data_IF_042045706212
#
_entry.id   IF_042045706212
#
_cell.length_a   1.000
_cell.length_b   1.000
_cell.length_c   1.000
_cell.angle_alpha   90.00
_cell.angle_beta   90.00
_cell.angle_gamma   90.00
#
_symmetry.space_group_name_H-M   'P 1'
#
loop_
_entity.id
_entity.type
_entity.pdbx_description
1 polymer ?
#
# COMPACT_ATOMS: atom_id res chain seq x y z
N UNK A 1 -6.77 13.04 -1.71
CA UNK A 1 -7.13 14.34 -0.09
C UNK A 1 -5.60 15.00 -0.04
N UNK A 2 -5.90 16.27 -0.39
CA UNK A 2 -4.10 16.63 -0.68
C UNK A 2 -3.72 16.50 1.01
N UNK A 3 -2.23 16.27 0.93
CA UNK A 3 -1.50 16.35 2.62
C UNK A 3 -1.64 18.04 3.13
N UNK A 4 -2.06 17.52 4.27
CA UNK A 4 -1.22 18.93 5.17
C UNK A 4 -1.00 18.64 6.70
N UNK A 5 -0.96 19.50 7.37
CA UNK A 5 0.23 19.47 8.30
C UNK A 5 -0.51 20.32 9.94
N UNK A 6 -1.49 21.23 9.75
CA UNK A 6 -1.83 22.51 10.20
C UNK A 6 -3.13 21.89 9.76
N UNK A 7 -3.93 21.44 11.30
CA UNK A 7 -5.40 21.52 11.44
C UNK A 7 -5.99 22.94 11.72
N UNK A 8 -5.94 23.43 12.65
CA UNK A 8 -6.18 24.60 13.05
C UNK A 8 -4.93 25.55 14.07
N UNK A 9 -5.32 27.02 13.56
CA UNK A 9 -4.44 27.82 14.58
C UNK A 9 -5.61 28.85 15.61
N UNK A 10 -5.25 29.05 16.71
CA UNK A 10 -6.31 29.62 17.74
C UNK A 10 -5.46 30.87 18.00
N UNK A 11 -5.86 31.99 18.07
CA UNK A 11 -5.47 33.24 19.16
C UNK A 11 -5.53 32.78 20.90
N UNK A 12 -4.66 33.30 21.46
CA UNK A 12 -5.03 33.62 23.15
C UNK A 12 -6.37 33.73 23.84
N UNK A 13 -6.92 34.10 23.03
CA UNK A 13 -8.65 34.14 23.29
C UNK A 13 -9.34 32.69 22.75
N UNK A 14 -8.66 31.97 22.43
CA UNK A 14 -9.33 30.56 21.43
C UNK A 14 -10.20 30.68 20.36
N UNK A 15 -10.13 31.54 19.81
CA UNK A 15 -10.36 32.52 18.08
C UNK A 15 -9.82 31.83 17.58
N UNK A 16 -10.54 30.88 16.39
CA UNK A 16 -10.19 30.15 15.28
C UNK A 16 -9.42 31.10 14.02
N UNK A 17 -8.14 31.25 14.11
CA UNK A 17 -7.82 32.17 13.15
C UNK A 17 -7.73 31.20 11.57
N UNK A 18 -7.84 29.99 11.93
CA UNK A 18 -7.28 29.26 10.68
C UNK A 18 -7.87 27.98 11.02
N UNK A 19 -8.78 26.93 10.44
CA UNK A 19 -9.02 25.57 10.38
C UNK A 19 -9.08 24.48 8.82
N UNK A 20 -8.13 23.54 9.16
CA UNK A 20 -7.92 23.06 7.21
C UNK A 20 -9.83 22.62 7.31
N UNK A 21 -9.99 22.82 6.22
CA UNK A 21 -11.10 21.81 5.36
C UNK A 21 -10.68 20.84 4.76
N UNK A 22 -10.83 19.52 5.05
CA UNK A 22 -10.57 18.55 4.03
C UNK A 22 -11.28 18.12 3.51
N UNK A 23 -10.61 18.18 1.99
CA UNK A 23 -11.45 18.10 0.49
C UNK A 23 -11.14 16.62 0.12
N UNK A 24 -12.49 16.11 -0.52
CA UNK A 24 -12.58 14.61 -0.87
C UNK A 24 -12.39 14.57 -2.64
N UNK A 25 -11.34 14.21 -3.35
CA UNK A 25 -12.11 14.21 -4.45
C UNK A 25 -11.86 12.67 -4.85
N UNK A 26 -12.55 12.15 -5.67
CA UNK A 26 -12.91 10.81 -6.02
C UNK A 26 -12.08 10.78 -7.71
N UNK A 27 -10.97 10.36 -7.19
CA UNK A 27 -9.95 9.91 -8.72
C UNK A 27 -10.32 8.84 -9.01
N UNK A 28 -10.97 7.39 -8.91
CA UNK A 28 -11.04 6.18 -9.05
C UNK A 28 -12.55 5.64 -8.76
N UNK A 29 -13.21 4.77 -9.55
CA UNK A 29 -14.40 3.75 -8.79
C UNK A 29 -13.34 2.56 -7.29
N UNK A 30 -14.25 2.62 -6.82
CA UNK A 30 -14.02 2.33 -5.17
C UNK A 30 -13.37 0.30 -5.86
N UNK A 31 -14.27 -0.40 -7.08
CA UNK A 31 -13.66 -1.34 -7.73
C UNK A 31 -12.41 -1.03 -8.12
N UNK A 32 -11.94 0.11 -8.74
CA UNK A 32 -10.71 0.18 -9.03
C UNK A 32 -9.31 0.09 -8.33
N UNK A 33 -9.98 0.76 -7.52
CA UNK A 33 -9.33 0.88 -6.14
C UNK A 33 -8.84 -0.52 -5.26
N UNK A 34 -9.93 -1.18 -5.10
CA UNK A 34 -9.63 -2.75 -4.38
C UNK A 34 -8.82 -3.26 -5.43
N UNK A 35 -9.07 -3.26 -6.59
CA UNK A 35 -8.29 -4.55 -7.51
C UNK A 35 -7.20 -3.95 -7.17
N UNK A 36 -6.70 -3.11 -7.48
CA UNK A 36 -5.01 -1.83 -7.02
C UNK A 36 -4.55 -2.43 -5.81
N UNK A 37 -5.49 -2.22 -4.63
CA UNK A 37 -4.94 -3.13 -3.30
C UNK A 37 -5.33 -4.44 -3.90
N UNK A 38 -5.44 -5.26 -3.85
CA UNK A 38 -5.26 -6.73 -4.25
C UNK A 38 -4.22 -7.25 -4.96
N UNK A 39 -3.85 -6.27 -5.65
CA UNK A 39 -2.61 -6.54 -6.60
C UNK A 39 -1.40 -6.04 -5.76
N UNK A 40 -1.64 -5.23 -4.58
CA UNK A 40 -0.47 -4.30 -4.26
C UNK A 40 -0.32 -5.74 -2.58
N UNK A 41 -1.57 -6.25 -2.68
CA UNK A 41 -1.54 -7.28 -1.12
C UNK A 41 -0.66 -8.23 -1.85
N UNK A 42 -0.72 -8.82 -3.15
CA UNK A 42 0.22 -9.83 -3.66
C UNK A 42 1.99 -9.59 -3.59
N UNK A 43 2.08 -8.24 -3.70
CA UNK A 43 3.60 -7.84 -3.17
C UNK A 43 3.79 -8.16 -2.61
N UNK A 44 2.85 -7.82 -1.19
CA UNK A 44 3.24 -8.44 0.22
C UNK A 44 3.03 -10.00 0.66
N UNK A 45 1.91 -10.50 -0.06
CA UNK A 45 1.82 -11.83 0.39
C UNK A 45 2.87 -12.77 -0.54
N UNK A 46 3.41 -12.11 -1.67
CA UNK A 46 4.08 -13.49 -2.64
C UNK A 46 5.56 -12.75 -3.23
N UNK A 47 5.57 -11.38 -3.26
CA UNK A 47 6.55 -10.49 -4.09
C UNK A 47 7.75 -10.22 -3.15
N UNK A 48 8.02 -8.95 -3.57
CA UNK A 48 9.02 -7.89 -3.00
C UNK A 48 8.50 -7.45 -1.49
N UNK A 49 7.70 -7.50 -1.20
CA UNK A 49 7.25 -6.79 0.03
C UNK A 49 7.08 -8.08 1.34
N UNK A 50 7.75 -9.10 0.81
CA UNK A 50 7.22 -10.41 1.95
C UNK A 50 7.50 -10.43 3.32
N UNK A 51 8.40 -9.46 3.50
CA UNK A 51 9.36 -9.51 5.39
C UNK A 51 7.88 -8.59 5.87
N UNK A 52 7.35 -7.90 5.30
CA UNK A 52 5.87 -6.84 5.72
C UNK A 52 5.04 -7.64 6.39
N UNK A 53 4.69 -9.54 6.08
CA UNK A 53 4.02 -10.53 6.82
C UNK A 53 3.95 -10.25 8.23
N UNK A 54 5.71 -10.12 8.51
CA UNK A 54 5.39 -9.94 10.17
C UNK A 54 4.54 -9.18 11.17
N UNK A 55 4.01 -8.34 10.12
CA UNK A 55 2.78 -7.03 10.91
C UNK A 55 1.69 -7.80 11.17
N UNK A 56 1.12 -9.15 10.40
CA UNK A 56 0.11 -9.75 10.99
C UNK A 56 -1.11 -9.01 10.94
N UNK A 57 -1.16 -8.17 10.00
CA UNK A 57 -2.78 -7.52 9.58
C UNK A 57 -2.91 -7.20 8.29
N UNK A 58 -3.57 -6.71 7.65
CA UNK A 58 -3.77 -6.66 6.18
C UNK A 58 -3.00 -5.41 5.63
N UNK A 59 -2.35 -5.64 4.67
CA UNK A 59 -1.38 -4.08 4.36
C UNK A 59 -1.05 -4.81 2.54
N UNK A 60 -0.58 -3.32 2.40
CA UNK A 60 -0.66 -3.49 1.04
C UNK A 60 0.74 -2.45 0.71
N UNK A 61 1.78 -2.88 -0.57
CA UNK A 61 2.71 -1.89 -0.59
C UNK A 61 3.22 -2.83 -2.03
N UNK A 62 4.55 -1.52 -2.24
CA UNK A 62 5.35 -1.90 -3.51
C UNK A 62 6.71 -1.16 -2.78
N UNK A 63 7.85 -2.13 -3.38
CA UNK A 63 9.28 -1.73 -3.36
C UNK A 63 9.56 -0.72 -4.64
N UNK A 64 10.32 0.25 -4.38
CA UNK A 64 11.25 0.94 -5.78
C UNK A 64 12.32 1.16 -5.15
N UNK A 65 13.39 0.87 -6.38
CA UNK A 65 14.82 1.11 -6.05
C UNK A 65 15.32 1.18 -7.59
N UNK A 66 15.39 2.82 -7.39
CA UNK A 66 15.88 3.30 -8.62
C UNK A 66 17.59 2.97 -9.30
N UNK A 67 17.82 3.56 -10.71
CA UNK A 67 18.86 2.99 -11.13
C UNK A 67 20.33 3.26 -10.22
N UNK A 68 21.44 2.27 -10.34
CA UNK A 68 22.35 2.46 -9.49
C UNK A 68 22.43 2.61 -8.23
N UNK A 69 21.06 1.87 -7.83
CA UNK A 69 20.64 2.11 -6.14
C UNK A 69 20.82 3.31 -5.45
N UNK A 70 20.84 4.39 -6.08
CA UNK A 70 20.80 5.86 -5.74
C UNK A 70 19.38 5.91 -4.14
N UNK A 71 18.38 5.48 -4.85
CA UNK A 71 17.55 5.69 -4.05
C UNK A 71 16.68 4.28 -3.86
N UNK A 72 16.34 3.63 -2.13
CA UNK A 72 15.18 2.68 -1.90
C UNK A 72 14.03 3.12 -1.48
N UNK A 73 12.92 3.05 -1.92
CA UNK A 73 11.74 3.52 -1.90
C UNK A 73 10.75 1.76 -0.98
N UNK A 74 9.97 2.35 0.30
CA UNK A 74 8.79 1.23 0.04
C UNK A 74 7.71 2.15 0.55
N UNK A 75 6.56 2.24 -0.43
CA UNK A 75 5.48 3.04 -0.08
C UNK A 75 4.01 1.41 0.34
N UNK A 76 3.57 1.90 1.25
CA UNK A 76 2.68 0.64 1.77
C UNK A 76 1.45 1.49 2.19
N UNK A 77 0.15 0.68 3.27
CA UNK A 77 -0.69 1.08 3.61
C UNK A 77 -1.67 -0.11 4.32
N UNK A 78 -2.39 -0.01 5.53
CA UNK A 78 -3.17 -0.47 5.61
C UNK A 78 -4.63 0.45 5.31
N UNK A 79 -5.86 0.19 5.80
CA UNK A 79 -6.82 0.37 6.01
C UNK A 79 -6.74 2.02 6.77
N UNK A 80 -6.28 2.14 7.72
CA UNK A 80 -5.77 3.49 8.48
C UNK A 80 -4.92 4.51 8.20
N UNK A 81 -3.87 4.13 7.29
CA UNK A 81 -2.76 4.82 7.16
C UNK A 81 -2.02 4.44 6.02
N UNK A 82 -1.45 5.27 5.12
CA UNK A 82 -0.46 5.35 4.30
C UNK A 82 0.97 5.89 4.62
N UNK A 83 1.91 5.45 4.48
CA UNK A 83 3.36 5.70 4.73
C UNK A 83 4.11 5.32 3.60
N UNK A 84 5.07 6.13 3.42
CA UNK A 84 6.07 5.80 2.62
C UNK A 84 7.55 5.81 2.76
N UNK A 85 8.61 5.00 2.72
CA UNK A 85 10.00 5.66 2.96
C UNK A 85 11.00 5.55 1.80
N UNK A 86 11.64 6.59 2.09
CA UNK A 86 12.49 6.86 1.24
C UNK A 86 14.27 6.42 1.69
N UNK A 87 15.27 6.03 1.40
CA UNK A 87 16.70 5.94 2.14
C UNK A 87 17.36 6.11 0.90
N UNK A 88 18.28 7.36 1.04
CA UNK A 88 19.27 7.68 -0.22
C UNK A 88 20.12 8.62 0.37
N UNK A 89 21.19 8.72 -0.10
CA UNK A 89 22.14 9.85 0.09
C UNK A 89 21.60 11.17 -0.14
N UNK A 90 22.17 12.44 -0.02
CA UNK A 90 21.72 13.96 -0.26
C UNK A 90 22.63 14.33 -1.23
N UNK A 91 23.82 13.64 -1.71
CA UNK A 91 24.25 13.63 -3.17
C UNK A 91 24.61 12.23 -3.95
N UNK A 92 23.12 11.80 -4.07
CA UNK A 92 22.83 11.03 -4.84
C UNK A 92 23.75 9.68 -5.44
N UNK A 93 25.03 9.45 -4.38
CA UNK A 93 26.09 8.42 -4.70
C UNK A 93 24.86 7.16 -4.22
N UNK A 94 25.50 5.74 -5.02
CA UNK A 94 25.02 4.63 -4.36
C UNK A 94 25.05 4.27 -3.18
N UNK A 95 24.12 3.70 -2.85
CA UNK A 95 23.92 2.42 -1.59
C UNK A 95 24.30 1.74 -1.43
N UNK A 96 24.73 1.31 -2.57
CA UNK A 96 25.76 -0.26 -2.99
C UNK A 96 24.40 -1.03 -3.54
N UNK A 97 25.05 -1.93 -4.13
CA UNK A 97 24.05 -3.16 -5.42
C UNK A 97 23.06 -3.79 -4.67
N UNK A 98 23.34 -3.96 -3.10
CA UNK A 98 22.27 -4.23 -2.51
C UNK A 98 20.97 -4.08 -1.65
N UNK A 99 21.32 -2.48 -1.78
CA UNK A 99 20.14 -1.81 -1.19
C UNK A 99 19.45 -1.08 -1.95
N UNK A 100 18.50 -2.24 -2.09
CA UNK A 100 16.97 -2.13 -2.45
C UNK A 100 16.06 -1.83 -1.81
N UNK A 101 14.77 -1.43 -2.05
CA UNK A 101 13.50 -0.83 -1.23
C UNK A 101 12.98 -2.14 -0.72
N UNK A 102 13.60 -3.25 -0.76
CA UNK A 102 13.06 -4.61 0.11
C UNK A 102 14.15 -4.46 1.05
N UNK A 103 15.60 -4.15 0.65
CA UNK A 103 16.70 -4.13 2.06
C UNK A 103 16.77 -2.66 2.66
N UNK A 104 16.94 -1.69 2.34
CA UNK A 104 16.79 -0.52 2.94
C UNK A 104 16.02 0.25 3.42
N UNK A 105 14.75 0.49 2.67
CA UNK A 105 13.06 1.22 2.94
C UNK A 105 12.52 -0.14 3.95
N UNK A 106 12.10 -0.93 3.64
CA UNK A 106 11.38 -2.19 4.20
C UNK A 106 11.28 -2.01 5.17
N UNK A 107 12.17 -2.36 6.18
CA UNK A 107 12.27 -2.59 7.43
C UNK A 107 12.19 -1.36 8.48
N UNK A 108 12.57 0.21 7.72
CA UNK A 108 12.04 1.33 8.72
C UNK A 108 10.53 1.20 8.38
N UNK A 109 9.95 0.83 7.74
CA UNK A 109 8.62 1.09 6.88
C UNK A 109 7.75 -0.54 8.19
N UNK A 110 8.53 -1.00 8.08
CA UNK A 110 7.96 -2.32 8.81
C UNK A 110 7.94 -2.08 10.68
N UNK A 111 9.39 -1.67 10.96
CA UNK A 111 9.03 -0.90 12.00
C UNK A 111 8.22 -0.03 12.91
N UNK A 112 8.12 1.22 12.12
CA UNK A 112 7.02 1.71 12.01
C UNK A 112 5.64 1.16 12.16
N UNK A 113 5.21 0.56 10.98
CA UNK A 113 3.90 0.16 11.00
C UNK A 113 3.65 -0.72 12.12
N UNK A 114 4.74 -1.65 12.59
CA UNK A 114 4.18 -2.85 14.11
C UNK A 114 4.11 -1.66 15.09
N UNK A 115 4.73 -0.37 15.24
CA UNK A 115 4.28 0.41 16.32
C UNK A 115 3.26 1.02 16.46
N UNK A 116 2.82 1.53 15.25
CA UNK A 116 1.55 2.21 14.83
C UNK A 116 0.15 1.28 15.19
N UNK A 117 0.08 -0.01 14.81
CA UNK A 117 -1.00 -0.73 14.59
C UNK A 117 -1.03 -1.56 15.37
N UNK A 118 -0.34 -1.47 17.10
CA UNK A 118 0.47 -2.13 17.78
C UNK A 118 -1.13 -2.23 19.02
N UNK A 119 -1.86 -1.13 19.11
CA UNK A 119 -2.79 -0.87 19.62
C UNK A 119 -4.03 -0.49 18.74
N UNK A 120 -4.37 -1.25 17.58
CA UNK A 120 -5.37 -0.72 16.38
C UNK A 120 -6.38 -2.35 16.36
N UNK A 121 -7.58 -2.04 16.60
CA UNK A 121 -8.47 -3.23 16.30
C UNK A 121 -7.99 -3.84 14.78
N UNK A 122 -7.86 -4.75 14.39
CA UNK A 122 -7.64 -5.73 13.06
C UNK A 122 -8.68 -4.90 12.11
N UNK A 123 -8.07 -4.65 10.90
CA UNK A 123 -8.79 -3.79 9.71
C UNK A 123 -9.10 -4.84 8.78
N UNK A 124 -10.22 -4.97 7.66
CA UNK A 124 -9.52 -5.52 6.50
C UNK A 124 -9.58 -4.34 5.35
N UNK A 125 -9.18 -4.33 3.94
CA UNK A 125 -9.49 -3.92 2.71
C UNK A 125 -10.80 -4.28 2.88
N UNK A 126 -11.80 -3.28 2.28
CA UNK A 126 -13.44 -2.75 1.55
C UNK A 126 -13.12 -3.83 0.46
N UNK A 127 -14.27 -5.03 0.06
CA UNK A 127 -14.20 -5.59 -1.54
C UNK A 127 -15.90 -4.88 -1.81
N UNK A 128 -15.67 -4.14 -2.47
CA UNK A 128 -17.16 -3.25 -2.78
C UNK A 128 -18.12 -4.11 -4.01
N UNK A 129 -19.28 -3.92 -3.83
CA UNK A 129 -20.04 -3.93 -4.82
C UNK A 129 -19.80 -4.35 -6.03
N UNK A 130 -19.81 -5.17 -6.92
CA UNK A 130 -19.71 -5.26 -8.09
C UNK A 130 -18.09 -6.02 -8.68
N UNK A 131 -17.73 -6.21 -7.66
CA UNK A 131 -16.49 -6.67 -7.19
C UNK A 131 -16.44 -8.87 -7.25
N UNK A 132 -15.52 -9.80 -7.59
CA UNK A 132 -15.27 -11.08 -6.91
C UNK A 132 -14.24 -11.52 -6.92
N UNK A 133 -13.56 -12.42 -6.14
CA UNK A 133 -12.38 -12.76 -5.54
C UNK A 133 -12.59 -14.03 -7.04
N UNK A 134 -11.72 -14.88 -8.04
CA UNK A 134 -12.15 -15.73 -8.41
C UNK A 134 -10.66 -16.41 -8.87
N UNK A 135 -10.61 -17.17 -9.52
CA UNK A 135 -8.76 -18.24 -9.68
C UNK A 135 -9.15 -17.82 -11.31
N UNK A 136 -7.59 -17.57 -10.89
CA UNK A 136 -7.25 -17.27 -12.77
C UNK A 136 -5.88 -17.88 -12.75
N UNK A 137 -5.68 -18.13 -14.11
CA UNK A 137 -4.33 -18.72 -14.78
C UNK A 137 -3.64 -17.81 -14.96
N UNK A 138 -2.11 -17.31 -13.95
CA UNK A 138 -1.54 -16.29 -14.23
C UNK A 138 -0.43 -16.19 -15.30
N UNK A 139 -0.43 -17.25 -16.76
CA UNK A 139 -0.03 -17.39 -18.19
C UNK A 139 -0.31 -16.70 -18.96
N UNK A 140 -1.79 -17.54 -18.55
CA UNK A 140 -2.79 -16.65 -19.96
C UNK A 140 -3.66 -15.94 -19.32
N UNK A 141 -3.79 -15.10 -18.24
CA UNK A 141 -5.15 -14.49 -17.63
C UNK A 141 -6.46 -15.21 -17.58
N UNK A 142 -6.41 -16.13 -17.84
CA UNK A 142 -7.92 -16.54 -17.98
C UNK A 142 -8.61 -16.93 -16.68
N UNK A 143 -9.34 -16.51 -16.37
CA UNK A 143 -10.54 -17.42 -14.90
C UNK A 143 -11.08 -19.00 -15.50
N UNK A 144 -10.81 -19.61 -14.23
CA UNK A 144 -10.87 -20.83 -13.84
C UNK A 144 -11.60 -21.04 -12.75
N UNK A 145 -12.57 -22.41 -12.75
CA UNK A 145 -13.14 -22.58 -11.87
C UNK A 145 -12.40 -23.32 -10.76
N UNK A 146 -11.56 -24.04 -11.16
CA UNK A 146 -10.43 -25.11 -10.77
C UNK A 146 -9.45 -24.70 -9.71
N UNK A 147 -8.98 -24.36 -8.53
CA UNK A 147 -8.12 -24.23 -7.88
C UNK A 147 -7.02 -25.51 -7.89
N UNK A 148 -5.85 -24.61 -9.04
CA UNK A 148 -4.46 -25.57 -9.01
C UNK A 148 -3.55 -25.34 -8.34
N UNK A 149 -2.30 -25.66 -8.59
CA UNK A 149 -0.99 -25.32 -7.70
C UNK A 149 -0.52 -24.26 -8.20
N UNK A 150 -1.20 -23.79 -9.57
CA UNK A 150 -0.66 -22.86 -10.06
C UNK A 150 -1.52 -21.44 -10.67
N UNK A 151 -2.70 -21.80 -10.13
CA UNK A 151 -3.77 -20.63 -10.35
C UNK A 151 -3.72 -19.60 -8.94
N UNK A 152 -3.66 -18.29 -9.36
CA UNK A 152 -3.55 -17.35 -8.44
C UNK A 152 -5.12 -16.84 -8.27
N UNK A 153 -5.11 -16.19 -6.75
CA UNK A 153 -6.43 -16.04 -6.34
C UNK A 153 -6.75 -14.52 -6.35
N UNK A 154 -7.94 -13.40 -7.09
CA UNK A 154 -7.57 -12.36 -7.74
C UNK A 154 -8.79 -11.65 -7.39
N UNK A 155 -9.16 -10.34 -7.50
CA UNK A 155 -10.23 -9.65 -7.72
C UNK A 155 -10.39 -9.08 -8.70
N UNK A 156 -11.90 -9.14 -9.31
CA UNK A 156 -12.21 -8.62 -10.57
C UNK A 156 -13.27 -7.81 -10.48
N UNK A 157 -13.74 -7.34 -11.47
CA UNK A 157 -15.21 -6.61 -11.46
C UNK A 157 -15.84 -7.80 -12.26
N UNK A 158 -17.47 -7.69 -11.63
CA UNK A 158 -18.63 -9.02 -12.04
C UNK A 158 -18.75 -8.44 -13.34
N UNK A 159 -18.76 -8.05 -13.99
CA UNK A 159 -18.56 -7.36 -15.40
C UNK A 159 -18.04 -8.11 -16.30
N UNK A 160 -16.69 -8.32 -15.59
CA UNK A 160 -15.46 -9.09 -16.38
C UNK A 160 -15.26 -10.55 -16.06
N UNK A 161 -16.52 -11.11 -15.77
CA UNK A 161 -16.52 -12.24 -15.39
C UNK A 161 -17.25 -12.92 -16.79
N UNK A 162 -16.71 -13.18 -17.63
CA UNK A 162 -17.67 -14.30 -18.60
C UNK A 162 -17.09 -15.61 -18.86
#
# INVERSE_FOLDING_TARGET
>A
IAPFSIIKITDSDSRILYKNTIQKQSIMSRQNAAIITDMLRGVVLEGTGKKALTIQTDIAGKTGTTDNYKDALFIGFSPDIAVGVWVGNDNATSLGRYETGAKAALPIWIDYMKHFLSNKSYQYFDIPDGTKMVYMNPDTGKITKEKTSRTIKTLIKIKDYK
#
